data_IF_219945040360
#
_entry.id   IF_219945040360
#
_cell.length_a   1.000
_cell.length_b   1.000
_cell.length_c   1.000
_cell.angle_alpha   90.00
_cell.angle_beta   90.00
_cell.angle_gamma   90.00
#
_symmetry.space_group_name_H-M   'P 1'
#
loop_
_entity.id
_entity.type
_entity.pdbx_description
1 polymer ?
#
# COMPACT_ATOMS: atom_id res chain seq x y z
N UNK A 1 -6.49 -11.55 -15.08
CA UNK A 1 -6.85 -9.82 -14.99
C UNK A 1 -5.91 -9.06 -13.77
N UNK A 2 -5.58 -8.25 -14.09
CA UNK A 2 -4.70 -7.39 -13.16
C UNK A 2 -5.62 -5.54 -13.68
N UNK A 3 -5.31 -4.90 -12.53
CA UNK A 3 -5.82 -3.81 -12.16
C UNK A 3 -5.02 -2.28 -13.33
N UNK A 4 -5.57 -1.88 -14.05
CA UNK A 4 -4.20 -0.71 -14.40
C UNK A 4 -4.79 0.90 -13.31
N UNK A 5 -3.67 1.17 -13.30
CA UNK A 5 -4.34 2.85 -12.19
C UNK A 5 -5.82 3.32 -12.47
N UNK A 6 -6.62 3.55 -13.16
CA UNK A 6 -7.49 3.80 -12.92
C UNK A 6 -8.08 3.22 -12.05
N UNK A 7 -8.62 2.03 -12.43
CA UNK A 7 -8.70 0.41 -11.47
C UNK A 7 -8.33 0.46 -10.17
N UNK A 8 -6.67 0.68 -10.11
CA UNK A 8 -6.45 0.60 -8.62
C UNK A 8 -6.81 2.04 -7.87
N UNK A 9 -7.18 3.00 -8.44
CA UNK A 9 -7.95 4.27 -7.43
C UNK A 9 -9.55 3.63 -7.42
N UNK A 10 -10.01 2.90 -8.45
CA UNK A 10 -11.16 2.33 -8.30
C UNK A 10 -11.54 1.53 -6.59
N UNK A 11 -10.57 0.59 -6.97
CA UNK A 11 -10.47 -0.16 -5.76
C UNK A 11 -10.18 0.38 -4.14
N UNK A 12 -9.14 1.55 -4.43
CA UNK A 12 -8.84 2.00 -3.39
C UNK A 12 -10.18 2.81 -2.28
N UNK A 13 -11.15 3.54 -3.74
CA UNK A 13 -12.38 4.14 -3.15
C UNK A 13 -13.35 3.03 -2.94
N UNK A 14 -13.33 1.85 -3.10
CA UNK A 14 -14.38 0.90 -3.11
C UNK A 14 -13.72 0.01 -1.34
N UNK A 15 -12.78 -0.08 -1.08
CA UNK A 15 -12.22 -0.31 0.00
C UNK A 15 -12.34 1.11 1.52
N UNK A 16 -12.13 2.03 1.02
CA UNK A 16 -13.05 3.15 1.78
C UNK A 16 -14.05 3.22 2.24
N UNK A 17 -14.73 2.83 0.95
CA UNK A 17 -16.87 3.12 1.51
C UNK A 17 -17.25 1.52 2.14
N UNK A 18 -16.50 0.66 1.59
CA UNK A 18 -16.48 -0.82 2.49
C UNK A 18 -16.19 -0.11 3.87
N UNK A 19 -15.03 0.34 4.34
CA UNK A 19 -14.46 1.00 5.47
C UNK A 19 -15.53 1.98 6.03
N UNK A 20 -16.53 2.01 5.56
CA UNK A 20 -17.68 3.29 6.27
C UNK A 20 -17.12 4.81 6.25
N UNK A 21 -15.67 4.94 5.08
CA UNK A 21 -15.38 6.27 4.54
C UNK A 21 -16.53 7.06 4.11
N UNK A 22 -17.01 8.30 4.17
CA UNK A 22 -17.45 8.76 3.72
C UNK A 22 -16.85 9.64 2.63
N UNK A 23 -17.78 9.80 1.28
CA UNK A 23 -17.29 9.88 -0.10
C UNK A 23 -18.30 11.41 -0.73
N UNK A 24 -17.31 11.81 -1.57
CA UNK A 24 -18.19 13.20 -2.49
C UNK A 24 -18.03 12.96 -3.26
N UNK A 25 -19.07 13.37 -4.63
CA UNK A 25 -19.53 13.10 -5.76
C UNK A 25 -18.92 12.46 -6.65
N UNK A 26 -17.46 12.99 -6.27
CA UNK A 26 -16.20 12.88 -7.35
C UNK A 26 -15.99 10.81 -7.14
N UNK A 27 -15.48 10.86 -5.64
CA UNK A 27 -15.55 9.24 -5.53
C UNK A 27 -16.98 8.33 -5.88
N UNK A 28 -17.67 8.71 -5.52
CA UNK A 28 -19.81 8.23 -5.49
C UNK A 28 -19.45 7.63 -6.92
N UNK A 29 -19.05 8.74 -7.71
CA UNK A 29 -19.74 8.45 -9.39
C UNK A 29 -18.39 7.53 -10.12
N UNK A 30 -17.16 7.35 -9.43
CA UNK A 30 -16.02 6.47 -10.23
C UNK A 30 -16.34 5.53 -9.80
N UNK A 31 -17.10 5.03 -8.33
CA UNK A 31 -17.49 3.85 -8.04
C UNK A 31 -18.59 3.07 -8.73
N UNK A 32 -19.35 4.39 -9.24
CA UNK A 32 -20.63 3.63 -9.74
C UNK A 32 -20.83 3.15 -11.12
N UNK A 33 -20.14 3.80 -11.69
CA UNK A 33 -19.19 3.54 -13.01
C UNK A 33 -18.48 2.03 -13.37
N UNK A 34 -17.51 2.01 -12.37
CA UNK A 34 -16.74 0.94 -11.68
C UNK A 34 -17.32 -0.30 -11.76
N UNK A 35 -16.27 -1.39 -12.89
CA UNK A 35 -16.46 -2.63 -13.14
C UNK A 35 -16.59 -3.45 -11.59
N UNK A 36 -15.77 -2.98 -10.74
CA UNK A 36 -15.64 -3.48 -9.66
C UNK A 36 -16.47 -3.72 -8.48
N UNK A 37 -17.84 -2.74 -9.05
CA UNK A 37 -18.16 -2.02 -7.56
C UNK A 37 -19.08 -3.59 -6.47
N UNK A 38 -19.34 -4.52 -7.78
CA UNK A 38 -20.13 -5.36 -7.24
C UNK A 38 -19.34 -6.56 -6.54
N UNK A 39 -17.78 -6.42 -6.25
CA UNK A 39 -16.18 -7.35 -6.32
C UNK A 39 -16.56 -7.08 -4.42
N UNK A 40 -16.10 -8.60 -3.72
CA UNK A 40 -16.01 -8.17 -2.46
C UNK A 40 -14.09 -7.64 -2.66
N UNK A 41 -14.11 -7.14 -1.46
CA UNK A 41 -13.12 -6.03 -1.00
C UNK A 41 -11.98 -7.14 -0.72
N UNK A 42 -12.13 -8.60 -0.38
CA UNK A 42 -11.07 -9.51 -0.69
C UNK A 42 -10.46 -10.01 -1.53
N UNK A 43 -11.66 -9.57 -3.01
CA UNK A 43 -11.03 -10.69 -4.08
C UNK A 43 -10.44 -9.46 -4.92
N UNK A 44 -10.69 -7.90 -4.66
CA UNK A 44 -9.81 -7.25 -5.14
C UNK A 44 -8.31 -6.64 -4.58
N UNK A 45 -8.60 -7.42 -3.42
CA UNK A 45 -6.88 -7.11 -2.55
C UNK A 45 -6.08 -8.35 -3.35
N UNK A 46 -6.77 -9.26 -3.23
CA UNK A 46 -5.90 -10.41 -4.09
C UNK A 46 -5.67 -10.55 -5.47
N UNK A 47 -6.31 -10.16 -6.18
CA UNK A 47 -5.72 -9.53 -7.78
C UNK A 47 -5.03 -8.27 -7.85
N UNK A 48 -4.88 -6.81 -6.45
CA UNK A 48 -3.93 -6.05 -6.85
C UNK A 48 -2.44 -7.07 -6.12
N UNK A 49 -2.42 -7.75 -5.05
CA UNK A 49 -1.37 -8.63 -4.00
C UNK A 49 -1.22 -9.64 -5.25
N UNK A 50 -1.83 -10.32 -6.53
CA UNK A 50 -0.99 -11.05 -7.76
C UNK A 50 -0.71 -10.34 -8.80
N UNK A 51 -1.09 -9.17 -9.02
CA UNK A 51 -0.12 -8.28 -9.90
C UNK A 51 0.99 -7.26 -9.25
N UNK A 52 1.15 -7.26 -8.25
CA UNK A 52 2.32 -7.04 -7.70
C UNK A 52 3.40 -8.27 -7.59
N UNK A 53 3.10 -9.34 -7.09
CA UNK A 53 3.85 -10.83 -7.08
C UNK A 53 4.19 -11.06 -8.36
N UNK A 54 3.31 -10.89 -9.52
CA UNK A 54 3.71 -11.41 -10.92
C UNK A 54 4.38 -10.41 -11.56
N UNK A 55 5.07 -8.98 -11.06
CA UNK A 55 5.93 -8.13 -11.19
C UNK A 55 4.86 -7.61 -12.98
N UNK A 56 3.61 -7.34 -12.75
CA UNK A 56 2.58 -6.62 -13.48
C UNK A 56 3.03 -5.35 -13.62
N UNK A 57 2.91 -4.71 -12.09
CA UNK A 57 3.29 -3.04 -12.15
C UNK A 57 5.23 -2.74 -11.76
N UNK A 58 4.95 -2.50 -13.29
CA UNK A 58 6.58 -1.92 -14.27
C UNK A 58 7.27 -1.51 -13.24
N UNK A 59 6.85 -0.21 -12.96
CA UNK A 59 7.53 1.43 -12.71
C UNK A 59 7.15 1.44 -11.13
N UNK A 60 7.64 2.55 -10.61
CA UNK A 60 7.50 2.52 -9.21
C UNK A 60 5.89 3.48 -8.78
N UNK A 61 5.58 4.12 -9.46
CA UNK A 61 4.40 5.27 -9.72
C UNK A 61 3.04 3.93 -9.43
N UNK A 62 3.23 3.08 -10.49
CA UNK A 62 1.83 1.72 -10.54
C UNK A 62 2.21 0.93 -8.92
N UNK A 63 3.17 0.66 -8.90
CA UNK A 63 3.58 0.25 -7.75
C UNK A 63 3.34 0.64 -5.86
N UNK A 64 3.39 2.18 -5.96
CA UNK A 64 2.68 3.28 -5.10
C UNK A 64 1.16 3.43 -5.05
N UNK A 65 0.90 3.45 -6.66
CA UNK A 65 -0.56 3.31 -6.77
C UNK A 65 -1.22 2.03 -5.90
N UNK A 66 -0.65 0.82 -5.94
CA UNK A 66 -1.41 -0.45 -5.45
C UNK A 66 -0.74 -0.38 -3.80
N UNK A 67 0.25 0.11 -3.42
CA UNK A 67 0.98 -0.02 -2.08
C UNK A 67 -0.42 0.80 -1.09
N UNK A 68 -0.66 2.17 -1.96
CA UNK A 68 -1.93 3.62 -1.51
C UNK A 68 -3.09 2.48 -1.10
N UNK A 69 -3.54 1.89 -2.61
CA UNK A 69 -4.99 1.69 -2.68
C UNK A 69 -5.33 0.24 -1.57
N UNK A 70 -4.09 -0.75 -1.39
CA UNK A 70 -4.73 -2.07 -0.59
C UNK A 70 -4.31 -1.25 0.93
N UNK A 71 -3.50 -0.37 1.17
CA UNK A 71 -3.48 0.40 2.16
C UNK A 71 -4.85 1.30 3.05
N UNK A 72 -5.61 1.60 2.16
CA UNK A 72 -7.11 1.88 1.90
C UNK A 72 -8.19 0.98 3.08
N UNK A 73 -7.72 -0.68 2.40
CA UNK A 73 -8.39 -1.74 2.78
C UNK A 73 -8.58 -1.87 4.25
N UNK A 74 -8.16 -1.12 5.40
CA UNK A 74 -7.66 -1.61 6.72
C UNK A 74 -7.52 -2.76 7.41
N UNK A 75 -7.23 -3.89 6.47
CA UNK A 75 -6.87 -5.13 6.70
C UNK A 75 -5.52 -5.65 7.35
N UNK A 76 -5.66 -5.72 8.73
CA UNK A 76 -4.40 -6.29 9.18
C UNK A 76 -3.55 -6.57 8.66
N UNK A 77 -4.55 -8.18 8.01
CA UNK A 77 -3.82 -9.76 7.70
C UNK A 77 -2.93 -9.57 6.24
N UNK A 78 -2.93 -7.97 5.66
CA UNK A 78 -2.15 -7.69 4.90
C UNK A 78 -0.16 -7.22 5.79
N UNK A 79 -0.45 -6.89 6.61
CA UNK A 79 0.71 -6.90 7.48
C UNK A 79 2.02 -7.59 6.76
N UNK A 80 1.69 -9.18 6.87
CA UNK A 80 3.07 -9.69 6.16
C UNK A 80 3.58 -9.70 4.94
N UNK A 81 2.24 -9.37 4.22
CA UNK A 81 2.38 -8.80 2.59
C UNK A 81 3.40 -7.86 2.91
N UNK A 82 2.89 -6.72 2.90
CA UNK A 82 3.44 -4.81 2.94
C UNK A 82 5.22 -5.17 3.71
N UNK A 83 6.13 -5.86 4.79
CA UNK A 83 6.98 -6.38 5.23
C UNK A 83 7.00 -7.36 4.35
N UNK A 84 7.22 -8.50 3.60
CA UNK A 84 7.87 -9.02 2.08
C UNK A 84 7.54 -8.02 0.91
N UNK A 85 7.28 -7.12 0.65
CA UNK A 85 7.49 -5.71 -0.24
C UNK A 85 8.15 -5.05 -0.11
N UNK A 86 8.31 -4.76 1.23
CA UNK A 86 9.45 -3.73 2.05
C UNK A 86 10.27 -4.49 1.66
N UNK A 87 10.54 -5.61 1.90
CA UNK A 87 11.86 -6.57 2.22
C UNK A 87 12.55 -5.90 0.45
N UNK A 88 11.94 -6.63 -0.30
CA UNK A 88 11.91 -6.88 -1.49
C UNK A 88 12.31 -5.45 -2.40
N UNK A 89 12.10 -4.09 -1.69
CA UNK A 89 12.03 -3.08 -2.29
C UNK A 89 13.34 -2.40 -1.52
N UNK A 90 13.23 -2.64 -0.54
CA UNK A 90 14.82 -2.39 0.61
C UNK A 90 16.02 -3.13 -0.02
N UNK A 91 16.02 -4.18 -1.03
CA UNK A 91 16.52 -5.26 -1.65
C UNK A 91 17.41 -4.75 -2.91
N UNK A 92 16.70 -4.23 -3.42
CA UNK A 92 16.46 -3.49 -4.90
C UNK A 92 16.79 -2.04 -5.17
N UNK A 93 17.27 -1.34 -3.72
CA UNK A 93 17.17 -0.29 -3.45
C UNK A 93 16.47 1.07 -4.31
N UNK A 94 15.14 1.14 -4.05
CA UNK A 94 13.92 1.44 -4.79
C UNK A 94 13.47 2.16 -3.70
N UNK A 95 14.22 3.31 -3.64
CA UNK A 95 13.77 4.13 -2.46
C UNK A 95 12.20 4.93 -2.42
N UNK A 96 11.38 5.29 -3.95
CA UNK A 96 10.71 5.75 -4.17
C UNK A 96 9.73 5.47 -3.31
N UNK A 97 9.56 3.60 -3.51
CA UNK A 97 8.06 3.18 -3.05
C UNK A 97 8.08 2.72 -1.54
N UNK A 98 9.41 3.22 -0.74
CA UNK A 98 9.55 2.69 0.59
C UNK A 98 8.78 3.55 1.19
N UNK A 99 8.34 4.74 1.17
CA UNK A 99 8.04 5.26 2.03
C UNK A 99 6.38 5.81 1.89
N UNK A 100 5.85 4.81 0.74
CA UNK A 100 4.47 4.54 0.82
C UNK A 100 3.76 3.10 1.52
N UNK A 101 5.08 2.13 1.44
CA UNK A 101 4.63 1.07 2.03
C UNK A 101 4.70 1.07 3.48
N UNK A 102 6.19 2.23 4.19
CA UNK A 102 6.22 2.30 5.54
C UNK A 102 4.50 3.09 5.74
N UNK A 103 4.31 4.26 4.99
CA UNK A 103 2.82 4.44 5.76
C UNK A 103 1.47 3.76 5.51
N UNK A 104 1.54 2.39 4.45
CA UNK A 104 0.42 1.26 5.10
C UNK A 104 1.07 0.40 5.64
N UNK A 105 2.14 0.27 6.67
CA UNK A 105 2.22 -0.49 7.79
C UNK A 105 1.90 0.70 8.88
N UNK A 106 2.12 1.76 9.06
CA UNK A 106 1.86 2.78 9.51
C UNK A 106 0.28 2.83 9.90
N UNK A 107 -0.68 2.73 9.05
CA UNK A 107 -2.15 2.69 9.19
C UNK A 107 -2.41 1.55 9.76
N UNK A 108 -1.94 0.34 9.77
CA UNK A 108 -1.95 -1.04 10.53
C UNK A 108 -1.48 -0.79 11.48
N UNK A 109 -1.14 0.05 12.34
CA UNK A 109 -0.33 0.56 13.81
C UNK A 109 1.05 -0.20 13.86
N UNK A 110 1.28 -0.27 12.81
CA UNK A 110 3.05 -0.94 12.91
C UNK A 110 3.87 0.37 13.33
N UNK A 111 4.96 0.35 14.12
CA UNK A 111 5.82 0.98 14.88
C UNK A 111 6.93 1.45 13.87
N UNK A 112 6.48 1.83 12.74
CA UNK A 112 7.89 1.95 11.04
C UNK A 112 8.47 3.40 11.36
N UNK A 113 7.43 4.26 11.59
CA UNK A 113 7.98 5.73 12.32
C UNK A 113 8.71 5.67 13.36
N UNK A 114 9.51 5.76 13.96
CA UNK A 114 9.98 6.49 15.19
C UNK A 114 9.88 8.14 15.39
N UNK A 115 9.59 8.14 16.91
CA UNK A 115 8.45 9.14 17.12
C UNK A 115 9.34 10.66 16.84
N UNK A 116 11.02 10.43 17.01
CA UNK A 116 11.78 11.68 16.48
C UNK A 116 11.92 11.77 15.53
N UNK A 117 11.07 11.57 14.47
CA UNK A 117 11.49 11.20 13.20
C UNK A 117 11.13 13.08 12.70
N UNK A 118 12.17 13.71 12.21
CA UNK A 118 11.93 15.13 11.76
C UNK A 118 11.76 15.42 10.61
N UNK A 119 11.12 14.20 9.72
CA UNK A 119 10.13 14.80 8.95
C UNK A 119 9.30 13.65 8.06
N UNK A 120 8.37 13.69 7.35
CA UNK A 120 7.45 12.62 7.00
C UNK A 120 6.92 13.24 5.37
N UNK A 121 7.78 13.36 4.77
CA UNK A 121 8.38 13.46 3.11
C UNK A 121 8.86 12.37 2.72
N UNK A 122 7.79 12.03 1.45
CA UNK A 122 8.41 10.76 0.23
C UNK A 122 9.35 10.69 -0.07
N UNK A 123 9.73 12.06 -0.19
CA UNK A 123 11.28 12.42 -1.46
C UNK A 123 12.64 12.45 -0.15
N UNK A 124 12.44 12.30 1.17
CA UNK A 124 13.27 11.94 1.95
C UNK A 124 13.98 10.44 2.20
N UNK A 125 14.76 9.91 0.97
CA UNK A 125 14.83 9.05 0.51
C UNK A 125 15.68 7.96 2.07
N UNK A 126 17.09 8.85 2.09
CA UNK A 126 18.07 8.32 3.68
C UNK A 126 16.73 8.09 4.56
N UNK A 127 15.87 8.74 5.00
CA UNK A 127 15.21 9.03 6.30
C UNK A 127 14.37 7.83 6.21
N UNK A 128 13.12 7.38 4.98
CA UNK A 128 12.92 6.30 4.50
C UNK A 128 13.30 4.66 4.34
N UNK A 129 14.88 5.11 3.95
CA UNK A 129 15.58 3.74 3.87
C UNK A 129 16.19 3.28 5.44
N UNK A 130 16.42 3.97 6.06
CA UNK A 130 16.96 4.31 7.07
C UNK A 130 15.48 3.60 7.92
N UNK A 131 14.61 4.28 8.12
CA UNK A 131 13.49 3.24 8.67
C UNK A 131 12.85 2.22 8.47
N UNK A 132 12.54 1.86 7.45
CA UNK A 132 12.91 0.49 6.66
C UNK A 132 13.71 -0.88 7.14
N UNK A 133 15.04 -0.32 6.84
CA UNK A 133 15.76 -1.12 7.70
C UNK A 133 16.00 -1.51 9.09
N UNK A 134 15.24 0.07 9.86
CA UNK A 134 15.20 -0.44 11.29
C UNK A 134 14.24 -1.42 12.02
N UNK A 135 12.64 -0.95 10.83
CA UNK A 135 11.49 -2.08 10.88
C UNK A 135 11.82 -3.30 10.67
N UNK A 136 12.61 -3.87 9.62
CA UNK A 136 12.50 -5.06 9.30
C UNK A 136 13.59 -5.49 10.45
N UNK A 137 14.88 -4.98 10.71
CA UNK A 137 15.36 -6.04 11.20
C UNK A 137 14.82 -6.28 12.98
N UNK A 138 14.06 -5.21 13.16
CA UNK A 138 13.23 -5.51 14.70
C UNK A 138 12.30 -6.62 14.46
N UNK A 139 11.58 -7.15 12.92
CA UNK A 139 11.43 -8.28 13.27
C UNK A 139 11.76 -9.13 12.89
N UNK A 140 13.19 -9.13 12.23
CA UNK A 140 13.55 -10.43 12.19
C UNK A 140 14.71 -11.14 13.71
N UNK A 141 14.56 -9.91 14.31
CA UNK A 141 14.90 -10.56 15.79
C UNK A 141 13.54 -11.10 16.61
N UNK A 142 12.13 -11.21 15.88
CA UNK A 142 11.48 -11.68 17.17
C UNK A 142 10.93 -12.84 16.39
N UNK A 143 11.74 -13.65 15.72
CA UNK A 143 11.94 -14.96 15.67
C UNK A 143 12.28 -15.98 16.42
#
# INVERSE_FOLDING_TARGET
>A
MFLNNNQVLEAAFIFERHNGVRHGDYENDLIAFSKFKDYPPAKLEQLLIKGVDAGVYTNDEERVGVYWALSKSNNRKLIPVFRRWLRSEVAANCDTVLFQLLVALDRLDEPVFPRTRSSRAADDNALNLRDARAYLNRMGSSL
#
